data_IF_218881921719
#
_entry.id   IF_218881921719
#
_cell.length_a   1.000
_cell.length_b   1.000
_cell.length_c   1.000
_cell.angle_alpha   90.00
_cell.angle_beta   90.00
_cell.angle_gamma   90.00
#
_symmetry.space_group_name_H-M   'P 1'
#
loop_
_entity.id
_entity.type
_entity.pdbx_description
1 polymer ?
#
# COMPACT_ATOMS: atom_id res chain seq x y z
N UNK A 1 14.27 -1.98 -21.75
CA UNK A 1 13.35 -0.85 -22.12
C UNK A 1 12.70 -0.35 -20.94
N UNK A 2 12.91 0.70 -20.25
CA UNK A 2 12.52 1.67 -19.51
C UNK A 2 11.46 2.44 -19.73
N UNK A 3 10.34 2.27 -19.14
CA UNK A 3 9.09 3.47 -19.78
C UNK A 3 7.79 3.29 -19.12
N UNK A 4 7.25 4.79 -19.61
CA UNK A 4 6.05 5.17 -18.82
C UNK A 4 5.05 4.18 -19.85
N UNK A 5 4.45 3.44 -19.73
CA UNK A 5 2.92 2.68 -20.13
C UNK A 5 1.94 3.70 -20.27
N UNK A 6 1.36 3.86 -21.24
CA UNK A 6 0.03 4.74 -21.65
C UNK A 6 -1.24 3.93 -21.43
N UNK A 7 -1.10 2.24 -22.51
CA UNK A 7 -2.61 1.47 -22.70
C UNK A 7 -1.63 0.62 -23.09
N UNK A 8 -2.70 -0.49 -22.92
CA UNK A 8 -2.80 -2.00 -23.06
C UNK A 8 -3.77 -2.34 -24.00
N UNK A 9 -3.97 -3.12 -24.83
CA UNK A 9 -5.09 -3.19 -26.16
C UNK A 9 -5.20 -4.81 -25.68
N UNK A 10 -5.75 -5.14 -25.63
CA UNK A 10 -5.93 -7.22 -26.52
C UNK A 10 -6.81 -7.36 -27.74
N UNK A 11 -6.06 -7.18 -28.39
CA UNK A 11 -7.12 -8.26 -29.42
C UNK A 11 -8.29 -9.42 -29.36
N UNK A 12 -9.06 -8.91 -29.25
CA UNK A 12 -10.15 -9.81 -28.96
C UNK A 12 -10.63 -11.55 -29.91
N UNK A 13 -9.85 -11.32 -31.12
CA UNK A 13 -9.61 -12.93 -31.48
C UNK A 13 -8.62 -13.48 -30.92
N UNK A 14 -6.88 -12.82 -31.04
CA UNK A 14 -5.93 -13.29 -30.74
C UNK A 14 -5.57 -13.67 -29.02
N UNK A 15 -6.73 -12.69 -28.36
CA UNK A 15 -6.07 -12.57 -27.15
C UNK A 15 -4.58 -11.40 -26.63
N UNK A 16 -4.21 -11.54 -28.21
CA UNK A 16 -2.62 -11.05 -28.08
C UNK A 16 -2.87 -9.59 -27.25
N UNK A 17 -1.56 -9.11 -26.45
CA UNK A 17 -1.68 -7.95 -25.74
C UNK A 17 -0.87 -7.00 -26.33
N UNK A 18 -0.71 -5.95 -26.81
CA UNK A 18 -0.22 -5.10 -27.21
C UNK A 18 -0.31 -3.67 -26.52
N UNK A 19 0.78 -3.52 -25.89
CA UNK A 19 1.59 -2.37 -24.89
C UNK A 19 2.18 -1.03 -25.34
N UNK A 20 1.33 0.27 -25.73
CA UNK A 20 2.12 1.35 -25.87
C UNK A 20 2.95 2.10 -24.84
N UNK A 21 4.00 2.69 -24.91
CA UNK A 21 4.85 3.02 -23.77
C UNK A 21 5.87 4.09 -24.60
N UNK A 22 6.14 4.52 -23.65
CA UNK A 22 7.36 5.86 -24.08
C UNK A 22 8.64 5.06 -23.51
N UNK A 23 9.72 5.18 -24.31
CA UNK A 23 10.78 5.04 -24.32
C UNK A 23 11.49 5.71 -23.14
N UNK A 24 11.49 6.31 -21.86
CA UNK A 24 12.08 7.49 -21.73
C UNK A 24 13.66 7.94 -21.48
N UNK A 25 14.40 6.81 -22.43
CA UNK A 25 16.06 7.10 -22.53
C UNK A 25 15.76 7.34 -23.93
N UNK A 26 14.94 7.16 -25.20
CA UNK A 26 14.96 7.20 -26.56
C UNK A 26 14.18 8.33 -26.53
N UNK A 27 13.23 8.60 -26.06
CA UNK A 27 12.46 9.48 -25.79
C UNK A 27 11.29 10.06 -26.97
N UNK A 28 10.92 8.13 -27.49
CA UNK A 28 10.39 7.47 -28.22
C UNK A 28 9.23 7.14 -27.78
N UNK A 29 8.09 6.63 -28.55
CA UNK A 29 6.96 5.32 -28.03
C UNK A 29 7.02 4.67 -28.97
N UNK A 30 7.43 3.03 -28.53
CA UNK A 30 7.50 2.16 -28.65
C UNK A 30 5.93 1.10 -28.65
N UNK A 31 5.56 -0.03 -29.50
CA UNK A 31 4.54 -0.62 -29.33
C UNK A 31 5.27 -2.13 -29.02
N UNK A 32 4.97 -2.67 -27.79
CA UNK A 32 5.07 -4.12 -28.08
C UNK A 32 4.30 -4.94 -27.60
N UNK A 33 4.22 -6.03 -28.54
CA UNK A 33 3.09 -7.30 -28.42
C UNK A 33 3.57 -8.17 -27.43
N UNK A 34 2.72 -8.86 -26.54
CA UNK A 34 3.25 -9.80 -25.88
C UNK A 34 2.21 -10.54 -25.02
N UNK A 35 2.83 -11.80 -24.77
CA UNK A 35 1.78 -12.63 -24.13
C UNK A 35 0.81 -12.47 -23.01
N UNK A 36 1.40 -12.26 -22.29
CA UNK A 36 1.50 -11.82 -20.65
C UNK A 36 1.94 -10.37 -20.18
N UNK A 37 1.03 -9.17 -19.63
CA UNK A 37 1.17 -8.13 -19.05
C UNK A 37 1.31 -8.21 -17.32
N UNK A 38 2.21 -7.83 -16.79
CA UNK A 38 2.14 -7.83 -15.12
C UNK A 38 1.97 -6.96 -14.61
N UNK A 39 0.91 -6.36 -13.96
CA UNK A 39 0.43 -4.90 -13.38
C UNK A 39 1.20 -4.75 -11.84
N UNK A 40 2.25 -4.83 -11.76
CA UNK A 40 2.97 -4.06 -10.90
C UNK A 40 2.55 -3.14 -10.26
N UNK A 41 1.12 -3.25 -9.73
CA UNK A 41 0.67 -1.63 -8.98
C UNK A 41 1.51 -1.27 -7.39
N UNK A 42 0.75 -0.55 -6.53
CA UNK A 42 1.18 -0.45 -5.52
C UNK A 42 -0.32 -0.68 -4.70
N UNK A 43 0.13 -0.17 -3.18
CA UNK A 43 -0.17 -0.86 -2.67
C UNK A 43 -1.73 0.63 -2.08
N UNK A 44 -2.85 0.05 -2.17
CA UNK A 44 -3.95 1.05 -1.32
C UNK A 44 -4.55 0.72 0.13
N UNK A 45 -4.85 1.32 0.70
CA UNK A 45 -5.36 0.69 1.88
C UNK A 45 -6.71 0.11 2.25
N UNK A 46 -7.19 -1.12 2.97
CA UNK A 46 -8.17 -1.57 2.71
C UNK A 46 -9.48 -0.78 3.78
N UNK A 47 -8.86 0.37 3.97
CA UNK A 47 -9.79 0.75 5.34
C UNK A 47 -10.31 2.23 4.13
N UNK A 48 -10.52 2.64 3.05
CA UNK A 48 -10.70 3.56 2.09
C UNK A 48 -11.95 3.20 2.45
N UNK A 49 -12.96 4.37 2.65
CA UNK A 49 -14.48 4.88 2.51
C UNK A 49 -15.13 4.15 4.27
N UNK A 50 -13.78 3.53 4.78
CA UNK A 50 -14.65 3.02 6.29
C UNK A 50 -14.63 4.15 7.50
N UNK A 51 -15.67 3.97 7.88
CA UNK A 51 -15.88 4.78 9.27
C UNK A 51 -15.23 4.21 10.67
N UNK A 52 -14.35 4.30 11.12
CA UNK A 52 -13.67 3.67 12.26
C UNK A 52 -14.14 4.52 13.94
N UNK A 53 -14.45 3.80 14.59
CA UNK A 53 -14.53 3.59 16.00
C UNK A 53 -13.62 4.25 16.81
N UNK A 54 -13.89 4.40 18.16
CA UNK A 54 -12.73 4.20 18.62
C UNK A 54 -11.80 5.12 18.60
N UNK A 55 -12.17 6.80 18.19
CA UNK A 55 -10.42 7.44 17.80
C UNK A 55 -9.73 7.47 16.68
N UNK A 56 -9.99 5.98 16.18
CA UNK A 56 -9.16 5.91 14.67
C UNK A 56 -8.82 7.06 14.07
N UNK A 57 -7.75 7.78 13.39
CA UNK A 57 -7.55 8.95 12.52
C UNK A 57 -7.00 8.67 11.60
N UNK A 58 -7.92 8.49 9.91
CA UNK A 58 -6.68 7.77 8.80
C UNK A 58 -6.31 9.66 8.19
N UNK A 59 -5.33 8.95 7.35
CA UNK A 59 -4.33 10.04 6.62
C UNK A 59 -5.23 10.07 4.79
N UNK A 60 -4.44 10.91 4.22
CA UNK A 60 -5.58 11.45 2.96
C UNK A 60 -5.21 9.89 1.78
N UNK A 61 -4.53 9.00 2.32
CA UNK A 61 -4.23 7.60 1.21
C UNK A 61 -5.04 6.76 2.70
N UNK A 62 -5.54 6.93 3.41
CA UNK A 62 -6.65 6.19 4.23
C UNK A 62 -6.08 5.11 5.34
N UNK A 63 -4.58 5.62 5.38
CA UNK A 63 -3.65 4.71 6.20
C UNK A 63 -4.14 5.27 7.81
N UNK A 64 -3.65 4.36 8.76
CA UNK A 64 -3.97 5.02 10.19
C UNK A 64 -2.58 5.94 10.68
N UNK A 65 -3.00 6.95 11.49
CA UNK A 65 -2.17 7.45 11.88
C UNK A 65 -1.61 7.32 13.28
N UNK A 66 -0.62 6.79 13.72
CA UNK A 66 -0.57 5.87 14.64
C UNK A 66 -0.32 6.87 16.09
N UNK A 67 0.38 8.46 15.55
CA UNK A 67 0.19 8.95 17.40
C UNK A 67 -1.52 9.85 17.23
N UNK A 68 -2.70 9.80 15.98
CA UNK A 68 -3.87 10.28 16.18
C UNK A 68 -4.93 9.26 16.50
N UNK A 69 -4.74 7.93 16.82
CA UNK A 69 -5.58 6.95 16.66
C UNK A 69 -5.83 6.80 18.92
N UNK A 70 -6.80 6.50 18.78
CA UNK A 70 -7.23 6.66 20.53
C UNK A 70 -6.64 6.08 21.35
N UNK A 71 -6.18 6.70 22.74
CA UNK A 71 -5.72 5.64 23.59
C UNK A 71 -5.89 4.14 23.89
N UNK A 72 -5.06 3.19 23.98
CA UNK A 72 -4.83 2.21 23.53
C UNK A 72 -4.91 1.50 22.11
N UNK A 73 -4.92 1.88 21.09
CA UNK A 73 -4.79 1.27 20.08
C UNK A 73 -3.52 1.79 19.25
N UNK A 74 -3.04 0.83 18.67
CA UNK A 74 -1.85 0.72 18.05
C UNK A 74 -1.87 0.24 16.79
N UNK A 75 -1.58 0.86 15.58
CA UNK A 75 -1.19 0.60 14.47
C UNK A 75 -0.24 -0.24 14.19
N UNK A 76 0.25 -0.56 13.50
CA UNK A 76 1.35 -1.91 13.00
C UNK A 76 0.94 -2.28 11.45
N UNK A 77 2.14 -2.46 10.81
CA UNK A 77 2.33 -3.04 9.10
C UNK A 77 1.47 -1.95 8.14
N UNK A 78 0.56 -2.78 7.19
CA UNK A 78 0.22 -2.35 6.35
C UNK A 78 -1.25 -1.24 6.59
N UNK A 79 -1.62 -1.67 8.01
CA UNK A 79 -2.37 -0.54 8.24
C UNK A 79 -2.25 0.57 8.60
N UNK A 80 -0.98 0.97 8.44
CA UNK A 80 -0.18 2.33 8.45
C UNK A 80 0.54 2.87 7.87
N UNK A 81 0.98 2.12 6.11
CA UNK A 81 1.56 2.70 5.51
C UNK A 81 1.66 1.47 4.48
N UNK A 82 2.13 1.72 3.47
CA UNK A 82 3.01 0.58 2.25
C UNK A 82 4.20 0.25 2.88
N UNK A 83 4.17 -0.81 3.49
CA UNK A 83 5.93 -1.40 4.08
C UNK A 83 6.14 -3.13 3.51
N UNK A 84 6.94 -3.38 3.69
CA UNK A 84 7.50 -4.40 3.57
C UNK A 84 7.31 -5.60 4.63
N UNK A 85 7.28 -6.70 4.74
CA UNK A 85 7.72 -7.94 5.38
C UNK A 85 8.04 -7.50 7.06
N UNK A 86 9.39 -7.37 6.53
CA UNK A 86 10.04 -6.99 7.76
C UNK A 86 10.16 -6.00 8.19
N UNK A 87 9.41 -4.69 8.07
CA UNK A 87 9.26 -3.39 8.53
C UNK A 87 7.63 -4.16 9.54
N UNK A 88 6.81 -4.66 8.74
CA UNK A 88 5.59 -4.63 9.03
C UNK A 88 5.55 -5.85 10.32
N UNK A 89 6.57 -6.67 10.57
CA UNK A 89 7.10 -7.63 11.68
C UNK A 89 7.70 -7.05 13.02
N UNK A 90 8.82 -6.10 12.31
CA UNK A 90 8.94 -5.03 13.61
C UNK A 90 7.86 -3.94 13.98
N UNK A 91 7.30 -3.54 13.32
CA UNK A 91 6.05 -2.40 13.78
C UNK A 91 5.15 -3.27 14.79
N UNK A 92 4.99 -4.83 14.54
CA UNK A 92 3.84 -5.86 15.12
C UNK A 92 4.33 -5.72 16.49
N UNK A 93 5.67 -6.33 16.90
CA UNK A 93 6.77 -6.27 17.99
C UNK A 93 6.36 -4.76 18.44
N UNK A 94 7.25 -3.58 17.85
CA UNK A 94 6.56 -2.13 18.90
C UNK A 94 5.34 -2.55 19.38
N UNK A 95 4.40 -2.31 18.58
CA UNK A 95 2.94 -2.10 19.16
C UNK A 95 2.76 -3.10 20.28
N UNK A 96 2.96 -4.33 20.10
CA UNK A 96 3.49 -5.33 21.20
C UNK A 96 3.47 -4.77 22.40
N UNK A 97 4.92 -4.18 22.52
CA UNK A 97 5.38 -3.67 23.53
C UNK A 97 4.85 -2.53 24.04
N UNK A 98 4.64 -1.62 23.29
CA UNK A 98 3.54 -0.04 23.72
C UNK A 98 2.60 -0.86 24.14
N UNK A 99 1.76 -1.72 23.48
CA UNK A 99 -0.12 -2.05 24.24
C UNK A 99 0.85 -2.67 25.94
N UNK A 100 1.85 -3.47 25.85
CA UNK A 100 2.14 -4.07 27.13
C UNK A 100 2.21 -2.76 28.43
N UNK A 101 3.53 -1.64 27.97
CA UNK A 101 3.88 -0.94 28.66
C UNK A 101 2.71 -0.04 28.89
N UNK A 102 1.96 0.60 28.07
CA UNK A 102 0.26 1.08 28.31
C UNK A 102 -0.17 0.44 29.42
N UNK A 103 -0.46 -0.94 29.55
CA UNK A 103 -1.71 -1.71 30.18
C UNK A 103 -0.65 -1.55 31.74
N UNK A 104 0.64 -1.62 31.83
CA UNK A 104 1.43 -1.80 33.52
C UNK A 104 1.40 -0.15 33.62
N UNK A 105 1.17 0.55 33.18
CA UNK A 105 1.54 2.03 33.52
C UNK A 105 0.04 2.62 33.95
N UNK A 106 -1.49 2.02 33.42
CA UNK A 106 -2.48 1.92 33.47
C UNK A 106 -2.96 1.32 35.08
N UNK A 107 -2.33 0.09 35.26
CA UNK A 107 -2.29 -0.56 36.74
C UNK A 107 -1.65 -0.21 37.50
N UNK A 108 -0.75 1.05 37.71
CA UNK A 108 -0.20 1.58 38.62
C UNK A 108 -0.77 2.52 39.15
N UNK A 109 -1.82 3.28 38.34
CA UNK A 109 -3.00 4.80 38.74
C UNK A 109 -3.68 3.73 39.67
#
# INVERSE_FOLDING_TARGET
MKGKVAKIVEDPQTKQLTVEAEDILGAEKTTLTVDLVVLATGMASSLEGSKLGAGVTLDTDSFVVADASGEGIFAAGCARSPVDVATATQEGTAAALRAIETIQTAARR
#
